data_IF_230739403868
#
_entry.id   IF_230739403868
#
_cell.length_a   1.000
_cell.length_b   1.000
_cell.length_c   1.000
_cell.angle_alpha   90.00
_cell.angle_beta   90.00
_cell.angle_gamma   90.00
#
_symmetry.space_group_name_H-M   'P 1'
#
loop_
_entity.id
_entity.type
_entity.pdbx_description
1 polymer ?
#
# COMPACT_ATOMS: atom_id res chain seq x y z
N UNK A 1 -34.38 -16.51 -20.52
CA UNK A 1 -33.99 -16.42 -19.96
C UNK A 1 -32.38 -16.47 -20.33
N UNK A 2 -31.16 -15.47 -20.13
CA UNK A 2 -30.71 -15.21 -20.38
C UNK A 2 -29.60 -15.85 -19.47
N UNK A 3 -29.04 -16.61 -19.55
CA UNK A 3 -27.80 -17.22 -18.81
C UNK A 3 -26.41 -16.46 -19.35
N UNK A 4 -26.65 -15.02 -19.17
CA UNK A 4 -24.80 -15.22 -19.52
C UNK A 4 -24.18 -15.93 -18.99
N UNK A 5 -22.97 -16.31 -19.49
CA UNK A 5 -22.41 -16.82 -18.98
C UNK A 5 -20.71 -15.84 -18.40
N UNK A 6 -20.85 -15.48 -17.07
CA UNK A 6 -20.17 -15.09 -16.08
C UNK A 6 -18.65 -15.36 -16.55
N UNK A 7 -17.44 -14.55 -17.19
CA UNK A 7 -16.28 -15.44 -17.43
C UNK A 7 -15.93 -16.14 -15.90
N UNK A 8 -15.07 -16.91 -16.02
CA UNK A 8 -14.30 -17.34 -14.83
C UNK A 8 -14.00 -16.71 -13.51
N UNK A 9 -12.85 -15.91 -14.59
CA UNK A 9 -12.56 -14.86 -14.16
C UNK A 9 -13.28 -13.77 -13.40
N UNK A 10 -14.44 -13.26 -13.48
CA UNK A 10 -15.37 -12.47 -12.84
C UNK A 10 -15.91 -13.28 -11.44
N UNK A 11 -15.40 -14.45 -11.31
CA UNK A 11 -15.71 -15.13 -9.94
C UNK A 11 -14.79 -15.37 -9.38
N UNK A 12 -13.54 -15.37 -9.66
CA UNK A 12 -12.22 -15.18 -8.62
C UNK A 12 -12.48 -14.07 -7.67
N UNK A 13 -11.92 -14.75 -6.42
CA UNK A 13 -12.36 -14.19 -5.33
C UNK A 13 -11.78 -13.11 -5.08
N UNK A 14 -10.37 -12.87 -5.35
CA UNK A 14 -9.04 -11.83 -5.43
C UNK A 14 -9.64 -10.65 -6.94
N UNK A 15 -10.21 -11.44 -8.08
CA UNK A 15 -10.63 -10.52 -8.85
C UNK A 15 -11.70 -9.49 -8.02
N UNK A 16 -12.93 -9.97 -7.77
CA UNK A 16 -13.87 -9.71 -6.75
C UNK A 16 -13.82 -8.38 -5.77
N UNK A 17 -12.80 -9.07 -5.07
CA UNK A 17 -11.71 -7.98 -3.73
C UNK A 17 -11.17 -6.86 -4.22
N UNK A 18 -10.75 -6.47 -5.74
CA UNK A 18 -10.21 -5.72 -5.78
C UNK A 18 -10.90 -4.92 -7.29
N UNK A 19 -12.31 -5.32 -7.39
CA UNK A 19 -13.41 -4.65 -8.67
C UNK A 19 -14.39 -4.14 -7.29
N UNK A 20 -14.45 -4.21 -5.77
CA UNK A 20 -14.82 -4.05 -5.05
C UNK A 20 -14.26 -2.76 -4.55
N UNK A 21 -13.16 -2.63 -4.34
CA UNK A 21 -12.14 -1.75 -3.45
C UNK A 21 -12.08 -0.74 -4.71
N UNK A 22 -11.81 -1.05 -5.77
CA UNK A 22 -12.06 0.23 -7.15
C UNK A 22 -13.38 0.95 -7.22
N UNK A 23 -14.30 -0.03 -7.03
CA UNK A 23 -15.38 0.87 -7.06
C UNK A 23 -16.01 1.59 -5.77
N UNK A 24 -15.38 1.21 -4.78
CA UNK A 24 -15.26 2.24 -3.25
C UNK A 24 -14.38 3.06 -3.37
N UNK A 25 -13.18 2.89 -4.14
CA UNK A 25 -11.92 4.02 -4.06
C UNK A 25 -12.00 5.10 -4.94
N UNK A 26 -13.32 5.28 -6.31
CA UNK A 26 -13.85 5.95 -7.00
C UNK A 26 -13.94 7.45 -7.10
N UNK A 27 -15.10 7.24 -5.75
CA UNK A 27 -15.54 8.51 -5.27
C UNK A 27 -14.29 8.84 -3.75
N UNK A 28 -13.46 8.75 -3.44
CA UNK A 28 -12.74 9.03 -2.26
C UNK A 28 -12.35 10.56 -2.30
N UNK A 29 -12.04 11.17 -1.44
CA UNK A 29 -12.09 12.37 -1.02
C UNK A 29 -10.60 12.23 -1.20
N UNK A 30 -9.78 13.50 -1.29
CA UNK A 30 -8.48 13.89 -1.22
C UNK A 30 -7.66 13.30 0.05
N UNK A 31 -8.58 13.53 1.19
CA UNK A 31 -8.13 13.36 2.81
C UNK A 31 -7.96 11.27 2.68
N UNK A 32 -8.61 10.99 2.32
CA UNK A 32 -9.23 9.19 2.25
C UNK A 32 -8.20 8.55 1.42
N UNK A 33 -7.86 9.42 0.04
CA UNK A 33 -6.73 8.93 -0.45
C UNK A 33 -5.27 9.39 0.15
N UNK A 34 -5.12 10.34 1.42
CA UNK A 34 -4.27 10.10 1.61
C UNK A 34 -3.74 9.49 2.62
N UNK A 35 -5.00 8.85 3.26
CA UNK A 35 -4.83 8.14 4.74
C UNK A 35 -4.33 6.55 3.93
N UNK A 36 -5.42 6.13 2.98
CA UNK A 36 -5.15 5.11 2.24
C UNK A 36 -3.19 4.98 1.83
N UNK A 37 -2.70 6.04 1.35
CA UNK A 37 -1.61 6.13 0.98
C UNK A 37 -0.42 5.62 2.06
N UNK A 38 -0.62 6.48 3.21
CA UNK A 38 0.15 7.08 4.43
C UNK A 38 -0.06 5.42 4.98
N UNK A 39 -1.14 5.26 5.02
CA UNK A 39 -1.40 3.13 5.25
C UNK A 39 -0.17 1.93 4.48
N UNK A 40 -0.29 2.31 3.48
CA UNK A 40 0.52 1.51 2.47
C UNK A 40 1.41 1.89 2.57
N UNK A 41 2.35 2.92 2.48
CA UNK A 41 3.76 3.36 2.89
C UNK A 41 4.15 2.56 4.03
N UNK A 42 3.78 2.65 5.25
CA UNK A 42 3.55 1.84 6.28
C UNK A 42 4.08 0.78 6.14
N UNK A 43 2.76 0.39 5.69
CA UNK A 43 3.11 -1.31 5.35
C UNK A 43 4.01 -2.01 4.81
N UNK A 44 4.47 -1.01 3.63
CA UNK A 44 5.22 -1.64 2.51
C UNK A 44 7.03 -1.63 3.31
N UNK A 45 7.17 -0.17 3.98
CA UNK A 45 8.00 0.28 4.67
C UNK A 45 8.52 -0.41 5.79
N UNK A 46 7.48 -1.16 6.46
CA UNK A 46 8.02 -2.07 7.59
C UNK A 46 8.27 -3.28 6.97
N UNK A 47 7.41 -3.82 5.91
CA UNK A 47 8.18 -5.39 4.88
C UNK A 47 9.60 -5.18 4.71
N UNK A 48 9.79 -4.09 4.40
CA UNK A 48 11.06 -4.03 3.48
C UNK A 48 11.67 -3.60 4.77
N UNK A 49 11.67 -3.30 5.81
CA UNK A 49 12.52 -2.86 7.31
C UNK A 49 12.76 -4.99 7.79
N UNK A 50 11.46 -5.29 7.63
CA UNK A 50 11.72 -6.72 8.27
C UNK A 50 12.60 -7.73 7.87
N UNK A 51 12.27 -7.73 6.08
CA UNK A 51 12.28 -8.71 5.15
C UNK A 51 13.61 -8.56 4.49
N UNK A 52 14.49 -7.61 4.70
CA UNK A 52 15.23 -7.30 3.79
C UNK A 52 16.61 -6.57 4.41
N UNK A 53 17.72 -7.19 4.10
CA UNK A 53 19.48 -6.59 5.21
C UNK A 53 19.54 -5.16 4.98
N UNK A 54 19.15 -4.92 3.66
CA UNK A 54 19.51 -3.64 2.97
C UNK A 54 18.40 -2.80 3.20
N UNK A 55 17.54 -2.44 3.49
CA UNK A 55 16.62 -1.44 3.72
C UNK A 55 16.60 -1.54 4.99
N UNK A 56 16.78 -2.39 6.20
CA UNK A 56 16.84 -2.26 7.59
C UNK A 56 18.19 -1.40 7.65
N UNK A 57 19.54 -2.42 7.33
CA UNK A 57 20.66 -1.05 7.26
C UNK A 57 20.26 0.49 6.84
N UNK A 58 19.80 0.63 6.16
CA UNK A 58 19.24 2.18 5.27
C UNK A 58 18.76 2.71 6.09
N UNK A 59 17.37 2.45 6.83
CA UNK A 59 16.97 2.76 7.71
C UNK A 59 17.70 3.23 9.04
N UNK A 60 18.40 2.05 9.34
CA UNK A 60 18.77 2.23 10.90
C UNK A 60 20.18 3.41 10.74
N UNK A 61 20.44 3.72 9.19
CA UNK A 61 21.67 4.43 9.74
C UNK A 61 21.19 6.15 9.36
N UNK A 62 19.95 6.20 9.15
CA UNK A 62 19.45 7.84 9.69
C UNK A 62 18.36 7.88 10.68
N UNK A 63 18.84 6.24 11.49
CA UNK A 63 17.85 6.20 13.21
C UNK A 63 16.21 6.20 12.96
N UNK A 64 16.09 5.66 11.73
CA UNK A 64 14.20 6.08 11.36
C UNK A 64 13.93 4.14 11.56
N UNK A 65 12.75 4.03 11.80
CA UNK A 65 11.88 2.89 12.02
C UNK A 65 10.27 2.75 11.12
N UNK A 66 9.81 2.07 10.66
CA UNK A 66 8.85 2.00 9.75
C UNK A 66 7.78 2.80 11.11
N UNK A 67 7.54 2.63 11.95
CA UNK A 67 6.37 3.29 12.94
C UNK A 67 6.42 4.59 13.18
N UNK A 68 8.07 5.30 12.47
CA UNK A 68 8.12 6.86 12.51
C UNK A 68 7.56 7.25 11.53
N UNK A 69 7.03 6.82 10.72
CA UNK A 69 6.36 7.18 9.19
C UNK A 69 4.91 7.61 9.75
N UNK A 70 4.95 9.26 10.33
CA UNK A 70 3.47 9.51 11.06
C UNK A 70 3.20 10.25 9.95
N UNK A 71 3.41 10.24 8.76
CA UNK A 71 2.98 11.20 7.47
C UNK A 71 3.80 11.19 6.29
N UNK A 72 3.38 11.67 5.13
CA UNK A 72 3.62 11.80 4.07
C UNK A 72 5.56 12.31 3.86
N UNK A 73 5.40 13.63 4.74
CA UNK A 73 6.74 14.40 4.68
C UNK A 73 7.74 13.70 5.66
N UNK A 74 6.99 12.61 6.65
CA UNK A 74 8.19 12.30 7.95
C UNK A 74 8.94 11.16 6.64
N UNK A 75 8.02 10.15 5.46
CA UNK A 75 7.98 9.24 4.43
C UNK A 75 9.54 9.85 3.46
N UNK A 76 9.45 10.64 3.65
CA UNK A 76 9.75 11.94 2.11
C UNK A 76 11.38 12.21 2.77
N UNK A 77 11.47 11.86 4.25
CA UNK A 77 13.21 12.21 4.71
C UNK A 77 14.04 10.65 4.94
N UNK A 78 13.07 9.59 4.73
CA UNK A 78 13.77 7.87 3.85
C UNK A 78 14.85 8.18 3.06
N UNK A 79 15.68 7.79 2.97
CA UNK A 79 17.22 7.61 1.89
C UNK A 79 16.53 6.85 0.77
N UNK A 80 17.05 7.54 -0.33
CA UNK A 80 16.71 6.84 -1.55
C UNK A 80 17.70 5.66 -1.78
N UNK A 81 17.11 4.96 -2.53
CA UNK A 81 18.06 3.44 -3.13
C UNK A 81 18.80 4.32 -4.51
N UNK A 82 20.19 4.28 -4.84
CA UNK A 82 20.73 4.38 -6.00
C UNK A 82 20.70 3.03 -6.76
#
# INVERSE_FOLDING_TARGET
>A
MNFQVVHKDLQNKDYIAWAKFLREADSWSAEQIRNFELAELKRICGHAFENTKGYRRLFESVGAKPQDIGSIETFRKLPILT
#
